data_IF_100036346470
#
_entry.id   IF_100036346470
#
_cell.length_a   1.000
_cell.length_b   1.000
_cell.length_c   1.000
_cell.angle_alpha   90.00
_cell.angle_beta   90.00
_cell.angle_gamma   90.00
#
_symmetry.space_group_name_H-M   'P 1'
#
loop_
_entity.id
_entity.type
_entity.pdbx_description
1 polymer ?
#
# COMPACT_ATOMS: atom_id res chain seq x y z
N UNK A 1 12.93 24.22 -12.48
CA UNK A 1 12.77 23.57 -11.37
C UNK A 1 11.09 23.54 -10.78
N UNK A 2 10.91 24.63 -10.88
CA UNK A 2 8.99 24.85 -9.99
C UNK A 2 8.27 24.49 -10.66
N UNK A 3 7.87 23.82 -12.55
CA UNK A 3 7.15 23.22 -12.99
C UNK A 3 6.88 21.79 -12.73
N UNK A 4 7.78 20.79 -12.22
CA UNK A 4 8.43 19.58 -11.77
C UNK A 4 6.87 19.18 -11.22
N UNK A 5 6.20 18.11 -11.95
CA UNK A 5 4.85 17.53 -10.79
C UNK A 5 5.02 15.59 -10.53
N UNK A 6 6.08 15.38 -11.44
CA UNK A 6 6.73 14.15 -11.36
C UNK A 6 7.94 13.93 -11.43
N UNK A 7 8.06 12.90 -10.35
CA UNK A 7 9.51 12.32 -10.10
C UNK A 7 9.21 10.93 -9.99
N UNK A 8 9.45 10.34 -10.83
CA UNK A 8 9.19 8.32 -10.86
C UNK A 8 10.93 7.35 -10.51
N UNK A 9 11.01 6.75 -9.91
CA UNK A 9 11.75 6.01 -9.72
C UNK A 9 13.57 6.58 -9.44
N UNK A 10 13.17 8.02 -8.19
CA UNK A 10 14.21 8.16 -7.63
C UNK A 10 15.14 7.08 -6.70
N UNK A 11 16.31 6.72 -6.68
CA UNK A 11 16.89 6.01 -6.07
C UNK A 11 17.82 6.94 -5.38
N UNK A 12 17.84 6.43 -3.93
CA UNK A 12 18.59 7.51 -2.81
C UNK A 12 19.90 6.29 -2.33
N UNK A 13 20.89 6.85 -2.85
CA UNK A 13 22.09 6.33 -2.24
C UNK A 13 22.27 6.02 -1.00
N UNK A 14 23.42 5.11 -0.64
CA UNK A 14 23.54 4.43 0.86
C UNK A 14 23.60 5.49 1.84
N UNK A 15 24.23 6.78 1.34
CA UNK A 15 24.62 7.89 2.08
C UNK A 15 24.04 9.12 1.33
N UNK A 16 22.33 8.72 1.40
CA UNK A 16 21.65 10.05 0.41
C UNK A 16 21.31 11.41 1.15
N UNK A 17 21.63 12.18 1.98
CA UNK A 17 21.27 13.13 3.03
C UNK A 17 20.66 13.88 2.35
N UNK A 18 21.53 14.49 1.40
CA UNK A 18 21.23 15.39 0.10
C UNK A 18 20.12 15.37 -0.72
N UNK A 19 20.06 14.03 -1.29
CA UNK A 19 18.66 13.50 -2.00
C UNK A 19 17.53 13.56 -1.23
N UNK A 20 17.33 13.69 -0.42
CA UNK A 20 15.69 13.69 0.24
C UNK A 20 15.32 14.94 0.77
N UNK A 21 16.73 15.97 1.31
CA UNK A 21 16.46 16.94 1.73
C UNK A 21 15.93 18.13 0.54
N UNK A 22 16.19 17.49 -1.10
CA UNK A 22 15.89 17.70 -2.10
C UNK A 22 14.31 17.65 -2.72
N UNK A 23 13.68 17.44 -1.85
CA UNK A 23 12.54 16.63 -2.57
C UNK A 23 11.61 18.22 -1.54
N UNK A 24 11.96 18.50 -0.73
CA UNK A 24 11.26 19.64 0.12
C UNK A 24 11.40 20.94 -0.78
N UNK A 25 12.13 20.69 -1.66
CA UNK A 25 12.27 22.01 -2.89
C UNK A 25 11.32 21.77 -4.01
N UNK A 26 10.79 20.28 -3.93
CA UNK A 26 9.39 20.33 -4.80
C UNK A 26 8.06 20.64 -4.82
N UNK A 27 7.58 22.04 -4.10
CA UNK A 27 6.05 21.98 -3.44
C UNK A 27 4.90 21.42 -4.43
N UNK A 28 5.30 21.49 -5.85
CA UNK A 28 4.58 21.65 -6.40
C UNK A 28 4.14 19.70 -6.77
N UNK A 29 4.82 18.57 -6.28
CA UNK A 29 4.99 17.39 -6.50
C UNK A 29 3.62 16.91 -6.25
N UNK A 30 3.54 16.15 -7.49
CA UNK A 30 2.49 15.76 -7.22
C UNK A 30 2.54 13.79 -7.29
N UNK A 31 3.20 13.39 -8.02
CA UNK A 31 4.00 12.12 -7.96
C UNK A 31 5.00 11.52 -7.56
N UNK A 32 5.66 10.84 -6.34
CA UNK A 32 7.14 10.69 -6.05
C UNK A 32 7.03 9.09 -6.46
N UNK A 33 7.98 8.70 -6.58
CA UNK A 33 8.32 7.38 -6.70
C UNK A 33 10.16 7.34 -6.29
N UNK A 34 10.18 6.85 -4.63
CA UNK A 34 11.24 7.00 -4.27
C UNK A 34 11.64 4.98 -3.95
N UNK A 35 12.82 4.88 -4.31
CA UNK A 35 13.72 3.45 -3.40
C UNK A 35 15.14 3.67 -3.37
N UNK A 36 15.10 2.54 -2.06
CA UNK A 36 16.17 2.13 -2.06
C UNK A 36 16.84 3.24 -0.58
N UNK A 37 15.28 3.10 0.01
CA UNK A 37 15.46 3.94 1.62
C UNK A 37 15.68 3.38 2.53
N UNK A 38 17.04 3.68 3.33
CA UNK A 38 16.89 2.65 4.74
C UNK A 38 16.47 3.15 5.94
N UNK A 39 16.61 2.34 7.00
CA UNK A 39 16.03 2.54 8.26
C UNK A 39 16.81 4.05 8.86
N UNK A 40 17.82 4.00 8.75
CA UNK A 40 18.63 5.44 9.11
C UNK A 40 17.73 6.75 8.51
N UNK A 41 17.24 6.58 7.12
CA UNK A 41 16.99 7.58 6.61
C UNK A 41 15.15 8.10 6.49
N UNK A 42 14.70 7.20 6.80
CA UNK A 42 13.27 6.35 7.30
C UNK A 42 12.53 8.26 7.72
N UNK A 43 13.14 8.70 9.09
CA UNK A 43 12.79 9.81 9.94
C UNK A 43 12.59 11.05 8.69
N UNK A 44 13.79 11.75 7.78
CA UNK A 44 14.32 12.76 7.15
C UNK A 44 13.48 12.47 5.73
N UNK A 45 13.07 11.49 5.59
CA UNK A 45 12.25 10.86 4.56
C UNK A 45 10.11 11.03 4.24
N UNK A 46 10.15 10.92 5.53
CA UNK A 46 8.80 11.20 5.89
C UNK A 46 8.57 12.61 6.41
N UNK A 47 9.64 13.56 6.54
CA UNK A 47 9.70 14.96 7.05
C UNK A 47 9.33 15.43 5.59
N UNK A 48 10.23 15.07 4.83
CA UNK A 48 10.49 15.54 3.49
C UNK A 48 8.94 15.50 3.09
N UNK A 49 8.19 14.33 3.20
CA UNK A 49 6.94 13.75 2.38
C UNK A 49 5.92 15.07 2.90
N UNK A 50 5.76 15.14 4.07
CA UNK A 50 4.75 15.90 4.81
C UNK A 50 4.81 17.30 4.42
N UNK A 51 5.97 17.79 4.09
CA UNK A 51 6.26 18.94 3.41
C UNK A 51 5.52 19.06 1.89
N UNK A 52 5.44 17.80 1.47
CA UNK A 52 5.17 18.19 -0.11
C UNK A 52 3.37 17.80 -0.50
N UNK A 53 2.75 19.36 0.26
CA UNK A 53 0.78 19.45 0.52
C UNK A 53 0.17 18.88 -0.92
N UNK A 54 1.02 19.36 -2.36
CA UNK A 54 -0.06 18.72 -3.64
C UNK A 54 0.49 17.36 -4.14
N UNK A 55 1.25 16.39 -3.04
CA UNK A 55 1.09 14.82 -3.23
C UNK A 55 0.26 14.22 -3.65
N UNK A 56 -0.43 13.45 -4.60
CA UNK A 56 -1.21 12.73 -4.62
C UNK A 56 -0.68 11.16 -4.94
N UNK A 57 0.44 10.86 -5.61
CA UNK A 57 1.07 9.61 -5.80
C UNK A 57 2.15 9.26 -5.03
N UNK A 58 2.41 8.23 -4.16
CA UNK A 58 3.40 7.89 -3.68
C UNK A 58 3.96 6.52 -3.58
N UNK A 59 4.89 5.95 -4.64
CA UNK A 59 5.51 4.89 -4.51
C UNK A 59 6.63 4.78 -3.43
N UNK A 60 6.94 3.99 -2.66
CA UNK A 60 8.15 3.55 -1.63
C UNK A 60 8.38 2.03 -1.60
N UNK A 61 9.52 1.93 -2.09
CA UNK A 61 10.43 0.92 -2.39
C UNK A 61 11.68 0.68 -1.44
N UNK A 62 11.44 0.02 -0.16
CA UNK A 62 12.89 -0.05 0.87
C UNK A 62 13.90 -0.59 0.60
N UNK A 63 15.19 -0.31 0.77
CA UNK A 63 16.45 -0.86 0.74
C UNK A 63 16.11 -2.36 0.95
N UNK A 64 17.34 -3.00 1.00
CA UNK A 64 17.45 -4.55 1.30
C UNK A 64 18.31 -4.28 2.83
N UNK A 65 17.59 -5.07 4.28
CA UNK A 65 18.81 -4.98 4.94
C UNK A 65 19.42 -5.96 5.38
N UNK A 66 20.75 -5.65 5.91
CA UNK A 66 21.75 -6.50 6.39
C UNK A 66 20.93 -6.95 7.50
N UNK A 67 20.42 -8.01 8.24
CA UNK A 67 20.60 -7.97 9.27
C UNK A 67 19.51 -7.71 10.31
N UNK A 68 19.17 -9.35 11.21
CA UNK A 68 17.93 -9.31 11.72
C UNK A 68 16.91 -7.78 12.25
N UNK A 69 15.94 -8.35 11.81
CA UNK A 69 14.17 -7.95 12.35
C UNK A 69 14.42 -6.69 13.39
N UNK A 70 14.74 -5.48 12.86
CA UNK A 70 14.38 -4.40 13.95
C UNK A 70 12.85 -3.94 13.27
N UNK A 71 11.57 -3.90 14.11
CA UNK A 71 10.59 -3.07 14.14
C UNK A 71 11.04 -1.62 13.34
N UNK A 72 11.06 -1.54 12.09
CA UNK A 72 10.41 -0.48 11.44
C UNK A 72 8.88 -0.35 11.19
N UNK A 73 8.26 -0.35 12.69
CA UNK A 73 7.36 0.00 13.04
C UNK A 73 7.50 2.26 12.46
N UNK A 74 6.61 2.15 11.59
CA UNK A 74 6.75 3.62 11.10
C UNK A 74 6.65 4.74 12.63
N UNK A 75 7.65 4.57 12.94
CA UNK A 75 7.77 5.02 14.47
C UNK A 75 7.12 6.03 14.82
N UNK A 76 5.98 6.48 15.26
CA UNK A 76 5.44 7.35 16.24
C UNK A 76 5.64 8.97 15.77
N UNK A 77 5.71 9.55 14.50
CA UNK A 77 4.66 10.87 14.49
C UNK A 77 4.64 11.34 12.79
N UNK A 78 5.45 10.80 11.95
CA UNK A 78 5.22 11.15 10.54
C UNK A 78 4.03 10.01 10.16
N UNK A 79 3.43 11.34 9.10
CA UNK A 79 1.98 10.47 8.40
C UNK A 79 2.32 10.92 7.34
N UNK A 80 1.45 9.62 6.26
CA UNK A 80 1.82 10.04 4.55
C UNK A 80 0.95 11.59 4.96
N UNK A 81 0.71 12.37 3.54
CA UNK A 81 0.11 13.47 3.27
C UNK A 81 -1.36 13.12 3.39
N UNK A 82 -2.41 13.52 3.62
CA UNK A 82 -4.16 13.48 3.50
C UNK A 82 -4.12 13.22 2.06
N UNK A 83 -3.80 14.15 1.24
CA UNK A 83 -3.67 14.54 -0.09
C UNK A 83 -3.92 13.08 -1.01
N UNK A 84 -3.25 12.44 -0.45
CA UNK A 84 -2.65 10.95 -1.11
C UNK A 84 -4.01 10.30 -1.71
N UNK A 85 -3.93 9.74 -3.30
CA UNK A 85 -4.81 9.23 -4.11
C UNK A 85 -4.36 7.97 -4.40
N UNK A 86 -2.97 7.56 -4.21
CA UNK A 86 -2.31 6.58 -4.61
C UNK A 86 -1.12 6.20 -3.93
N UNK A 87 -1.00 5.43 -3.79
CA UNK A 87 -0.03 4.54 -2.53
C UNK A 87 0.59 3.11 -3.29
N UNK A 88 1.73 3.24 -3.12
CA UNK A 88 2.68 1.89 -3.16
C UNK A 88 4.08 1.39 -2.46
N UNK A 89 3.84 0.72 -1.69
CA UNK A 89 4.50 0.16 -0.48
C UNK A 89 5.47 -1.29 -0.92
N UNK A 90 6.51 -1.16 -0.81
CA UNK A 90 6.85 -2.38 -0.91
C UNK A 90 8.63 -2.64 -0.18
N UNK A 91 8.88 -4.12 0.24
CA UNK A 91 10.24 -4.61 -0.11
C UNK A 91 10.51 -4.48 1.43
N UNK A 92 9.77 -4.10 2.52
CA UNK A 92 9.69 -4.13 4.05
C UNK A 92 8.22 -4.46 4.57
N UNK A 93 8.44 -5.14 6.05
CA UNK A 93 7.42 -4.94 6.57
C UNK A 93 7.18 -3.55 6.86
N UNK A 94 5.45 -3.29 7.34
CA UNK A 94 5.08 -1.97 7.29
C UNK A 94 3.71 -2.18 8.53
N UNK A 95 4.11 -1.45 9.43
CA UNK A 95 2.45 -1.43 10.48
C UNK A 95 1.63 0.02 9.74
N UNK A 96 0.29 -0.24 8.98
CA UNK A 96 -0.65 0.38 8.41
C UNK A 96 -1.39 1.09 9.28
N UNK A 97 -1.61 0.15 10.57
CA UNK A 97 -3.03 0.11 11.67
C UNK A 97 -2.79 1.52 12.48
N UNK A 98 -1.45 2.15 12.42
CA UNK A 98 -0.90 3.58 13.28
C UNK A 98 -1.87 4.21 12.42
N UNK A 99 -1.92 4.71 10.97
CA UNK A 99 -1.99 5.67 9.93
C UNK A 99 -2.96 5.98 8.74
N UNK A 100 -2.77 4.25 8.47
CA UNK A 100 -3.71 4.37 7.20
C UNK A 100 -4.98 5.11 7.19
N UNK A 101 -6.01 5.10 8.60
CA UNK A 101 -6.95 5.42 8.37
C UNK A 101 -7.18 7.02 8.26
N UNK A 102 -6.11 7.47 8.07
CA UNK A 102 -5.86 9.13 7.97
C UNK A 102 -6.23 9.67 6.40
N UNK A 103 -5.91 8.53 5.60
CA UNK A 103 -5.90 8.29 4.18
C UNK A 103 -7.14 8.24 3.08
N UNK A 104 -8.11 9.23 4.06
CA UNK A 104 -9.34 9.05 3.50
C UNK A 104 -9.85 9.32 1.95
N UNK A 105 -8.47 9.85 1.63
CA UNK A 105 -8.63 10.41 -0.06
C UNK A 105 -8.07 9.15 -1.05
N UNK A 106 -7.30 8.22 -0.19
CA UNK A 106 -6.58 7.16 -0.99
C UNK A 106 -7.88 5.91 -1.68
N UNK A 107 -7.60 5.93 -2.91
CA UNK A 107 -8.20 5.59 -4.32
C UNK A 107 -7.43 3.95 -4.59
N UNK A 108 -6.23 4.24 -4.43
CA UNK A 108 -5.18 2.91 -5.45
C UNK A 108 -4.27 2.66 -3.86
N UNK A 109 -4.26 1.13 -3.75
CA UNK A 109 -3.12 0.72 -2.97
C UNK A 109 -2.31 -0.18 -3.42
N UNK A 110 -1.15 -0.64 -3.68
CA UNK A 110 -0.62 -1.57 -3.61
C UNK A 110 0.75 -1.77 -2.94
N UNK A 111 0.46 -3.26 -2.11
CA UNK A 111 1.23 -3.77 -1.57
C UNK A 111 2.10 -4.96 -1.90
N UNK A 112 3.39 -4.64 -1.92
CA UNK A 112 4.54 -6.11 -2.19
C UNK A 112 5.44 -6.22 -1.45
N UNK A 113 5.60 -7.59 -0.38
CA UNK A 113 6.81 -7.81 0.15
C UNK A 113 6.34 -7.14 1.44
N UNK A 114 5.14 -6.44 1.80
CA UNK A 114 4.38 -5.83 2.85
C UNK A 114 4.26 -6.63 4.39
N UNK A 115 4.22 -8.03 4.50
CA UNK A 115 4.22 -8.91 5.39
C UNK A 115 2.97 -8.23 6.66
N UNK A 116 1.87 -7.64 6.03
CA UNK A 116 0.95 -7.21 6.63
C UNK A 116 -0.21 -8.52 7.81
N UNK A 117 -0.18 -8.48 8.70
CA UNK A 117 -1.26 -9.25 9.30
C UNK A 117 -2.74 -8.87 8.81
N UNK A 118 -3.38 -9.66 9.72
CA UNK A 118 -4.71 -9.32 9.04
C UNK A 118 -5.79 -8.07 9.95
N UNK A 119 -5.20 -7.73 10.91
CA UNK A 119 -5.59 -6.37 11.13
C UNK A 119 -5.51 -4.55 10.98
N UNK A 120 -4.03 -5.31 9.63
CA UNK A 120 -3.48 -4.04 8.89
C UNK A 120 -4.50 -4.32 7.97
N UNK A 121 -4.71 -5.30 7.36
CA UNK A 121 -5.83 -5.47 5.86
C UNK A 121 -7.45 -5.17 6.43
N UNK A 122 -8.05 -5.50 7.55
CA UNK A 122 -9.09 -4.67 8.20
C UNK A 122 -8.92 -3.43 8.31
N UNK A 123 -7.87 -2.49 9.01
CA UNK A 123 -7.63 -1.39 8.93
C UNK A 123 -7.59 -0.45 7.47
N UNK A 124 -6.93 -1.51 6.38
CA UNK A 124 -7.06 -0.56 4.94
C UNK A 124 -8.60 -0.98 4.82
N UNK A 125 -9.77 -1.84 4.80
CA UNK A 125 -10.67 -2.19 4.44
C UNK A 125 -11.91 -0.98 5.06
N UNK A 126 -11.50 -0.32 6.09
CA UNK A 126 -12.29 0.67 6.70
C UNK A 126 -12.24 1.97 5.65
N UNK A 127 -11.37 2.33 4.84
CA UNK A 127 -10.86 3.20 3.74
C UNK A 127 -12.33 3.70 2.90
N UNK A 128 -13.11 4.59 3.03
CA UNK A 128 -14.43 4.98 2.33
C UNK A 128 -13.90 5.16 0.64
N UNK A 129 -12.85 5.19 0.04
CA UNK A 129 -12.88 5.77 -0.97
C UNK A 129 -11.72 4.75 -1.92
N UNK A 130 -11.42 3.62 -1.32
CA UNK A 130 -10.73 2.90 -2.04
C UNK A 130 -11.23 1.66 -3.11
N UNK A 131 -11.07 2.40 -4.12
CA UNK A 131 -11.53 1.63 -5.51
C UNK A 131 -10.80 0.24 -5.92
N UNK A 132 -9.22 0.37 -5.56
CA UNK A 132 -8.06 -0.82 -6.34
C UNK A 132 -7.41 -1.02 -4.72
N UNK A 133 -7.26 -2.33 -4.32
CA UNK A 133 -6.31 -2.77 -3.82
C UNK A 133 -5.63 -4.04 -4.55
N UNK A 134 -4.26 -3.52 -5.02
CA UNK A 134 -3.34 -4.87 -5.42
C UNK A 134 -2.56 -5.32 -4.30
N UNK A 135 -2.12 -6.61 -4.21
CA UNK A 135 -1.94 -7.56 -2.83
C UNK A 135 -0.96 -8.37 -4.01
N UNK A 136 0.54 -8.66 -3.75
CA UNK A 136 1.57 -9.25 -4.87
C UNK A 136 2.60 -10.08 -3.12
N UNK A 137 2.99 -11.13 -4.18
CA UNK A 137 4.15 -11.56 -3.02
C UNK A 137 4.63 -11.07 -1.93
N UNK A 138 4.65 -11.62 -0.40
CA UNK A 138 4.89 -10.91 0.55
C UNK A 138 4.03 -10.17 1.58
N UNK A 139 2.92 -9.51 0.81
CA UNK A 139 2.41 -8.55 0.86
C UNK A 139 1.23 -9.12 2.05
N UNK A 140 0.93 -10.18 2.80
CA UNK A 140 0.32 -10.71 3.68
C UNK A 140 1.17 -11.96 4.16
N UNK A 141 1.29 -12.04 5.71
CA UNK A 141 1.52 -12.63 6.46
C UNK A 141 0.49 -13.34 7.39
N UNK A 142 0.53 -15.03 6.99
CA UNK A 142 -0.25 -15.49 7.69
C UNK A 142 -1.50 -16.81 6.81
N UNK A 143 -1.86 -17.61 7.51
CA UNK A 143 -2.41 -18.54 6.60
C UNK A 143 -3.95 -18.44 6.37
N UNK A 144 -4.57 -17.57 6.94
CA UNK A 144 -6.13 -17.01 6.10
C UNK A 144 -6.14 -15.34 5.90
N UNK A 145 -6.89 -14.85 5.21
CA UNK A 145 -6.73 -13.65 4.79
C UNK A 145 -8.18 -13.36 4.51
N UNK A 146 -9.23 -13.15 5.73
CA UNK A 146 -10.43 -12.63 5.90
C UNK A 146 -10.66 -11.02 5.25
N UNK A 147 -11.85 -11.20 4.48
CA UNK A 147 -12.61 -10.11 4.00
C UNK A 147 -13.82 -10.31 4.62
N UNK A 148 -13.88 -9.52 5.68
CA UNK A 148 -14.88 -9.46 6.82
C UNK A 148 -16.09 -8.10 5.89
N UNK A 149 -17.10 -8.67 7.02
CA UNK A 149 -18.68 -7.91 6.55
C UNK A 149 -18.47 -6.67 6.77
N UNK A 150 -18.88 -5.80 5.73
CA UNK A 150 -18.81 -4.44 5.77
C UNK A 150 -17.26 -3.72 5.43
N UNK A 151 -16.74 -4.49 5.39
CA UNK A 151 -14.96 -4.13 4.80
C UNK A 151 -15.35 -3.81 3.13
N UNK A 152 -14.22 -2.95 2.78
CA UNK A 152 -13.91 -2.37 1.34
C UNK A 152 -15.36 -1.39 0.89
N UNK A 153 -15.62 -1.00 1.35
CA UNK A 153 -17.29 -0.49 0.69
C UNK A 153 -16.80 0.22 -0.67
N UNK A 154 -15.73 0.85 -0.90
CA UNK A 154 -15.94 1.30 -2.60
C UNK A 154 -14.98 0.24 -3.40
N UNK A 155 -14.65 -0.46 -2.97
CA UNK A 155 -13.77 -1.09 -3.89
C UNK A 155 -14.35 -2.21 -5.14
N UNK A 156 -13.70 -2.03 -6.08
CA UNK A 156 -14.09 -1.71 -7.73
C UNK A 156 -13.18 -3.21 -8.01
N UNK A 157 -11.81 -2.96 -7.98
CA UNK A 157 -10.94 -3.50 -8.39
C UNK A 157 -10.17 -4.37 -7.13
N UNK A 158 -9.92 -5.87 -6.87
CA UNK A 158 -9.05 -6.33 -6.05
C UNK A 158 -8.15 -7.46 -7.32
N UNK A 159 -6.56 -6.85 -6.97
CA UNK A 159 -5.93 -7.79 -7.79
C UNK A 159 -4.86 -8.34 -7.32
N UNK A 160 -5.07 -9.82 -7.02
CA UNK A 160 -4.06 -10.70 -5.99
C UNK A 160 -3.19 -11.13 -7.20
N UNK A 161 -1.70 -11.28 -6.79
CA UNK A 161 -0.53 -11.67 -7.45
C UNK A 161 0.66 -12.29 -6.75
N UNK A 162 0.03 -13.84 -6.76
CA UNK A 162 1.41 -14.58 -5.94
C UNK A 162 1.19 -14.34 -4.51
N UNK A 163 0.43 -14.07 -3.58
CA UNK A 163 0.66 -13.69 -2.31
C UNK A 163 0.91 -14.69 -1.13
N UNK A 164 1.28 -16.17 -2.14
CA UNK A 164 1.67 -17.29 -1.27
C UNK A 164 0.39 -18.22 -0.86
N UNK A 165 0.94 -19.38 -0.32
CA UNK A 165 -0.05 -20.45 0.26
C UNK A 165 -1.09 -19.72 1.47
N UNK A 166 -2.13 -19.27 0.73
CA UNK A 166 -2.47 -18.41 1.80
C UNK A 166 -4.50 -18.80 1.43
N UNK A 167 -5.31 -18.88 2.21
CA UNK A 167 -6.31 -19.09 1.53
C UNK A 167 -6.82 -17.70 2.29
N UNK A 168 -8.03 -17.52 1.09
CA UNK A 168 -8.52 -16.24 1.15
C UNK A 168 -10.10 -16.45 0.78
N UNK A 169 -10.68 -15.58 1.80
CA UNK A 169 -12.11 -15.67 2.21
C UNK A 169 -13.28 -14.74 1.88
N UNK A 170 -13.95 -14.31 1.40
CA UNK A 170 -14.88 -13.36 1.47
C UNK A 170 -16.19 -13.71 2.84
N UNK A 171 -16.56 -13.17 3.02
CA UNK A 171 -18.09 -12.71 3.86
C UNK A 171 -18.98 -11.95 3.20
N UNK A 172 -20.24 -12.83 3.74
CA UNK A 172 -21.40 -11.91 3.54
C UNK A 172 -21.48 -10.47 3.64
N UNK A 173 -21.23 -9.73 2.53
CA UNK A 173 -21.61 -8.05 2.77
C UNK A 173 -19.84 -7.95 2.55
N UNK A 174 -18.68 -8.39 2.46
CA UNK A 174 -17.52 -7.63 1.97
C UNK A 174 -17.44 -6.96 0.36
N UNK A 175 -17.16 -6.13 0.53
CA UNK A 175 -16.72 -5.82 -0.90
C UNK A 175 -18.08 -5.70 -1.98
N UNK A 176 -18.86 -4.71 -1.14
CA UNK A 176 -20.34 -4.80 -1.76
C UNK A 176 -20.12 -3.82 -3.50
N UNK A 177 -19.23 -3.43 -3.76
CA UNK A 177 -19.15 -2.92 -4.81
C UNK A 177 -18.05 -3.60 -5.91
N UNK A 178 -17.19 -4.47 -5.43
CA UNK A 178 -16.50 -5.38 -6.57
C UNK A 178 -16.84 -5.63 -7.64
N UNK A 179 -15.84 -5.21 -8.83
CA UNK A 179 -16.38 -5.69 -10.30
C UNK A 179 -15.90 -6.29 -10.93
N UNK A 180 -14.24 -6.58 -10.27
CA UNK A 180 -13.16 -7.61 -11.37
C UNK A 180 -12.38 -7.87 -10.00
N UNK A 181 -12.03 -9.09 -10.29
CA UNK A 181 -11.26 -9.87 -9.50
C UNK A 181 -9.79 -9.91 -10.28
N UNK A 182 -8.81 -9.93 -10.13
CA UNK A 182 -7.88 -10.54 -10.80
C UNK A 182 -6.57 -10.92 -10.05
N UNK A 183 -6.46 -12.52 -11.03
CA UNK A 183 -5.59 -13.36 -9.67
C UNK A 183 -4.48 -13.58 -10.86
N UNK A 184 -3.10 -13.55 -10.31
CA UNK A 184 -1.59 -14.04 -11.56
C UNK A 184 -1.06 -14.81 -10.57
N UNK A 185 -0.47 -16.00 -11.37
CA UNK A 185 0.58 -16.53 -10.83
C UNK A 185 0.09 -17.32 -9.19
N UNK A 186 -1.53 -17.48 -9.12
CA UNK A 186 -1.74 -17.78 -8.21
C UNK A 186 -3.51 -19.40 -8.04
N UNK A 187 -3.27 -19.49 -7.45
CA UNK A 187 -4.40 -21.01 -7.44
C UNK A 187 -6.22 -20.72 -7.15
N UNK A 188 -7.13 -20.11 -7.73
CA UNK A 188 -8.01 -20.30 -7.46
C UNK A 188 -8.42 -20.88 -6.92
N UNK A 189 -8.18 -21.71 -6.09
CA UNK A 189 -8.57 -22.60 -5.70
C UNK A 189 -8.52 -22.55 -3.88
N UNK A 190 -7.86 -21.26 -3.97
CA UNK A 190 -7.36 -20.96 -2.59
C UNK A 190 -8.56 -19.75 -1.93
N UNK A 191 -9.34 -19.61 -3.00
CA UNK A 191 -10.76 -18.82 -2.52
C UNK A 191 -11.63 -19.20 -2.68
N UNK A 192 -12.67 -18.70 -1.37
CA UNK A 192 -13.89 -19.10 -0.79
C UNK A 192 -14.73 -17.61 -0.95
N UNK A 193 -16.20 -18.32 -0.57
CA UNK A 193 -17.39 -17.04 -0.40
C UNK A 193 -17.34 -16.07 -1.56
N UNK A 194 -16.96 -16.31 -2.89
CA UNK A 194 -17.47 -15.55 -4.26
C UNK A 194 -18.75 -15.46 -4.51
N UNK A 195 -19.56 -16.78 -4.00
CA UNK A 195 -21.23 -15.81 -3.60
C UNK A 195 -21.30 -15.48 -3.65
N UNK A 196 -20.43 -14.26 -2.36
CA UNK A 196 -20.66 -13.38 -1.89
C UNK A 196 -20.74 -11.99 -2.55
N UNK A 197 -20.01 -12.01 -4.08
CA UNK A 197 -19.12 -10.71 -4.03
C UNK A 197 -20.64 -10.74 -5.36
N UNK A 198 -21.50 -9.73 -4.97
CA UNK A 198 -23.05 -10.02 -5.88
C UNK A 198 -22.91 -8.89 -6.75
N UNK A 199 -22.21 -8.00 -7.06
CA UNK A 199 -21.07 -7.39 -8.19
C UNK A 199 -19.94 -7.61 -8.90
N UNK A 200 -19.88 -8.78 -8.51
CA UNK A 200 -18.79 -9.10 -9.42
C UNK A 200 -18.95 -9.88 -10.77
N UNK A 201 -18.55 -8.81 -11.98
CA UNK A 201 -18.64 -9.01 -13.00
C UNK A 201 -17.49 -9.69 -14.35
N UNK A 202 -16.25 -9.95 -13.61
CA UNK A 202 -15.19 -11.00 -14.24
C UNK A 202 -14.10 -11.37 -13.29
N UNK A 203 -13.74 -12.17 -13.21
CA UNK A 203 -12.83 -12.62 -12.95
C UNK A 203 -11.70 -13.54 -14.04
N UNK A 204 -10.45 -12.29 -13.69
CA UNK A 204 -9.40 -12.90 -14.76
C UNK A 204 -8.24 -13.63 -13.58
N UNK A 205 -7.83 -14.50 -14.77
CA UNK A 205 -6.58 -15.52 -14.37
C UNK A 205 -5.07 -14.90 -15.02
#
# INVERSE_FOLDING_TARGET
LNALCTLANVRVPEKGKGTINEFTQFFQLRKLGVGGITETDSKEFWFAIDSLRHLRSLSVNWGVLSGDGLDCSLGGRLLPPRSLESLKLGSRPVRLTEWIHRLQNLSRLHLHRTQLQQDAIQAVGKLPNLAILGMRSGSFEGEELLFEQGSFPSLVLLELDYIGDVVVKFEDGAMPKLELLRIKSWDPQELSGLEYLKKLKEIRL
#
